data_IF_092834584889
#
_entry.id   IF_092834584889
#
_cell.length_a   1.000
_cell.length_b   1.000
_cell.length_c   1.000
_cell.angle_alpha   90.00
_cell.angle_beta   90.00
_cell.angle_gamma   90.00
#
_symmetry.space_group_name_H-M   'P 1'
#
loop_
_entity.id
_entity.type
_entity.pdbx_description
1 polymer ?
#
# COMPACT_ATOMS: atom_id res chain seq x y z
N UNK A 1 5.94 4.75 20.30
CA UNK A 1 4.98 3.74 19.75
C UNK A 1 5.32 3.17 18.83
N UNK A 2 5.34 1.93 18.84
CA UNK A 2 5.32 0.43 17.62
C UNK A 2 5.02 1.01 16.79
N UNK A 3 5.80 0.71 15.39
CA UNK A 3 4.78 0.57 13.76
C UNK A 3 4.19 -0.53 14.03
N UNK A 4 3.20 -0.61 13.20
CA UNK A 4 2.03 -1.65 12.83
C UNK A 4 1.38 -1.64 11.88
N UNK A 5 1.19 -2.80 11.09
CA UNK A 5 0.23 -2.92 9.99
C UNK A 5 -0.74 -3.79 9.69
N UNK A 6 -1.73 -3.22 9.55
CA UNK A 6 -3.37 -4.27 9.73
C UNK A 6 -4.27 -4.44 8.28
N UNK A 7 -4.33 -5.50 7.65
CA UNK A 7 -4.66 -5.81 6.23
C UNK A 7 -6.19 -5.92 6.68
N UNK A 8 -6.94 -4.82 5.92
CA UNK A 8 -8.35 -4.45 6.37
C UNK A 8 -8.92 -5.68 4.76
N UNK A 9 -8.72 -6.00 3.80
CA UNK A 9 -8.65 -6.93 3.42
C UNK A 9 -8.72 -6.49 1.78
N UNK A 10 -8.47 -7.02 0.54
CA UNK A 10 -7.95 -6.46 -0.82
C UNK A 10 -6.87 -5.91 -0.87
N UNK A 11 -6.55 -4.63 -1.31
CA UNK A 11 -5.48 -3.13 -1.22
C UNK A 11 -5.34 -3.20 0.15
N UNK A 12 -6.63 -2.96 0.59
CA UNK A 12 -6.93 -1.57 2.26
C UNK A 12 -5.89 -2.23 3.13
N UNK A 13 -4.91 -0.94 3.38
CA UNK A 13 -4.08 -1.32 4.77
C UNK A 13 -4.19 -0.07 5.47
N UNK A 14 -4.20 -0.63 6.86
CA UNK A 14 -4.04 0.74 7.79
C UNK A 14 -3.04 0.52 8.72
N UNK A 15 -1.93 1.46 8.11
CA UNK A 15 -0.55 1.85 9.14
C UNK A 15 -0.72 2.56 10.27
N UNK A 16 -0.40 2.18 11.58
CA UNK A 16 -0.26 2.72 12.76
C UNK A 16 1.27 2.90 13.03
N UNK A 17 1.73 4.14 12.81
CA UNK A 17 2.81 4.89 12.97
C UNK A 17 2.89 5.76 14.15
N UNK A 18 3.47 5.89 15.24
CA UNK A 18 3.97 7.15 15.91
C UNK A 18 2.80 8.34 16.01
N UNK A 19 1.48 7.63 16.21
CA UNK A 19 -0.02 7.87 16.62
C UNK A 19 -1.12 8.67 15.64
N UNK A 20 -0.23 8.16 14.34
CA UNK A 20 -0.80 8.50 13.19
C UNK A 20 -1.23 7.26 12.31
N UNK A 21 -2.84 7.60 11.74
CA UNK A 21 -3.50 6.05 11.21
C UNK A 21 -2.97 6.40 9.85
N UNK A 22 -2.57 5.83 8.88
CA UNK A 22 -2.23 5.69 7.40
C UNK A 22 -3.14 5.27 6.83
N UNK A 23 -3.81 5.56 6.06
CA UNK A 23 -4.90 4.03 5.32
C UNK A 23 -4.32 4.40 3.76
N UNK A 24 -4.54 3.28 3.21
CA UNK A 24 -3.66 3.20 1.77
C UNK A 24 -4.87 2.22 1.17
N UNK A 25 -5.42 3.05 0.32
CA UNK A 25 -6.49 2.29 -0.73
C UNK A 25 -7.35 1.21 -0.30
N UNK A 26 -8.32 2.30 0.39
CA UNK A 26 -9.66 2.31 1.31
C UNK A 26 -10.63 1.88 0.74
N UNK A 27 -10.95 0.43 -0.11
CA UNK A 27 -11.73 -0.36 -0.08
C UNK A 27 -12.33 -1.09 0.71
N UNK A 28 -13.65 -0.48 1.20
CA UNK A 28 -13.82 -1.07 2.24
C UNK A 28 -15.46 -1.37 2.08
N UNK A 29 -16.03 -0.32 0.83
CA UNK A 29 -18.01 -0.42 0.88
C UNK A 29 -17.86 -1.62 -0.44
N UNK A 30 -18.16 -2.88 -0.24
CA UNK A 30 -17.88 -3.58 -1.55
C UNK A 30 -17.31 -4.57 -1.91
N UNK A 31 -16.33 -4.55 -0.52
CA UNK A 31 -15.53 -5.62 -0.59
C UNK A 31 -15.77 -6.82 0.23
N UNK A 32 -15.99 -8.02 -0.30
CA UNK A 32 -16.68 -8.66 0.47
C UNK A 32 -15.59 -9.33 1.38
N UNK A 33 -14.66 -9.05 1.18
CA UNK A 33 -13.55 -9.56 2.89
C UNK A 33 -13.32 -8.22 3.50
N UNK A 34 -13.88 -7.07 3.57
CA UNK A 34 -13.57 -5.85 4.33
C UNK A 34 -13.45 -6.37 5.88
N UNK A 35 -12.53 -5.92 6.54
CA UNK A 35 -12.46 -5.98 8.19
C UNK A 35 -13.26 -4.88 8.79
N UNK A 36 -13.26 -3.80 8.27
CA UNK A 36 -13.29 -2.61 8.59
C UNK A 36 -14.50 -2.16 8.21
N UNK A 37 -15.28 -0.98 8.31
CA UNK A 37 -16.15 -0.24 7.86
C UNK A 37 -15.93 1.20 7.61
N UNK A 38 -15.93 1.84 6.20
CA UNK A 38 -15.66 3.44 5.83
C UNK A 38 -16.09 4.29 7.09
N UNK A 39 -17.28 4.23 8.04
CA UNK A 39 -17.87 4.86 9.03
C UNK A 39 -16.82 4.66 10.18
N UNK A 40 -16.57 3.88 9.79
CA UNK A 40 -14.90 3.14 11.52
C UNK A 40 -13.92 3.34 11.81
N UNK A 41 -13.28 3.35 10.14
CA UNK A 41 -11.61 3.52 9.74
C UNK A 41 -11.17 4.62 10.44
N UNK A 42 -10.34 5.06 11.68
CA UNK A 42 -9.47 6.59 11.68
C UNK A 42 -8.99 6.25 9.95
N UNK A 43 -8.46 7.80 9.91
CA UNK A 43 -7.47 7.70 9.37
C UNK A 43 -7.28 9.80 9.20
N UNK A 44 -5.74 9.72 9.46
CA UNK A 44 -4.67 11.16 9.59
C UNK A 44 -4.01 11.38 7.93
N UNK A 45 -3.94 10.42 7.18
CA UNK A 45 -3.51 10.22 6.23
C UNK A 45 -4.16 9.25 5.16
N UNK A 46 -4.49 9.29 4.15
CA UNK A 46 -5.11 8.69 3.13
C UNK A 46 -3.83 8.33 2.05
N UNK A 47 -3.67 7.44 1.30
CA UNK A 47 -2.75 7.12 0.76
C UNK A 47 -3.79 6.43 -1.00
N UNK A 48 -3.74 6.94 -1.71
CA UNK A 48 -4.31 6.55 -3.39
C UNK A 48 -3.63 5.89 -4.28
N UNK A 49 -3.44 4.79 -4.39
CA UNK A 49 -2.41 4.25 -5.39
C UNK A 49 -2.44 4.80 -6.89
N UNK A 50 -4.18 4.57 -7.31
CA UNK A 50 -4.67 4.45 -8.59
C UNK A 50 -6.09 4.79 -8.73
N UNK A 51 -6.49 4.70 -9.85
CA UNK A 51 -7.75 5.82 -10.03
C UNK A 51 -8.82 4.42 -10.02
N UNK A 52 -8.65 3.05 -10.15
CA UNK A 52 -9.63 2.14 -10.21
C UNK A 52 -10.03 2.06 -8.81
N UNK A 53 -11.79 1.34 -8.97
CA UNK A 53 -12.94 1.76 -7.63
C UNK A 53 -12.11 0.91 -6.67
N UNK A 54 -11.76 -0.53 -6.38
CA UNK A 54 -11.59 -1.36 -5.59
C UNK A 54 -10.08 -0.52 -5.04
N UNK A 55 -9.35 0.41 -4.92
CA UNK A 55 -8.63 1.76 -4.37
C UNK A 55 -8.98 2.58 -4.28
N UNK A 56 -9.22 3.84 -4.99
CA UNK A 56 -10.47 5.42 -4.41
C UNK A 56 -11.14 4.58 -3.44
N UNK A 57 -12.20 3.97 -3.65
CA UNK A 57 -12.82 3.09 -2.43
C UNK A 57 -13.24 4.32 -1.91
N UNK A 58 -13.95 4.11 -1.01
CA UNK A 58 -14.23 4.80 -0.04
C UNK A 58 -13.47 6.45 0.48
N UNK A 59 -12.60 6.83 0.04
CA UNK A 59 -11.53 7.74 0.34
C UNK A 59 -12.14 8.79 0.40
N UNK A 60 -12.91 9.19 -0.46
CA UNK A 60 -13.79 10.48 -0.09
C UNK A 60 -14.63 10.83 1.23
N UNK A 61 -15.70 9.91 1.25
CA UNK A 61 -16.04 9.97 2.14
C UNK A 61 -15.48 9.67 3.67
N UNK A 62 -14.04 9.08 3.28
CA UNK A 62 -13.33 8.72 5.01
C UNK A 62 -12.66 9.98 5.11
N UNK A 63 -12.52 10.75 4.51
CA UNK A 63 -11.34 12.07 4.26
C UNK A 63 -12.29 13.66 4.72
N UNK A 64 -13.94 13.56 4.22
CA UNK A 64 -14.54 14.18 4.77
C UNK A 64 -14.97 13.98 6.15
N UNK A 65 -15.14 12.81 6.71
CA UNK A 65 -15.32 12.67 7.94
C UNK A 65 -14.41 12.80 9.10
N UNK A 66 -13.16 12.24 8.44
CA UNK A 66 -12.15 12.32 9.54
C UNK A 66 -11.25 13.56 9.34
N UNK A 67 -11.35 14.42 8.05
CA UNK A 67 -10.72 15.50 7.90
C UNK A 67 -8.71 14.92 7.60
N UNK A 68 -8.90 13.93 7.60
CA UNK A 68 -7.42 13.50 6.71
C UNK A 68 -6.82 14.21 5.79
N UNK A 69 -6.07 14.40 5.16
CA UNK A 69 -4.75 14.94 4.18
C UNK A 69 -4.88 13.83 3.32
N UNK A 70 -5.07 13.69 1.65
CA UNK A 70 -5.61 12.51 0.99
C UNK A 70 -3.79 12.98 -0.25
N UNK A 71 -2.94 12.00 -0.42
CA UNK A 71 -1.99 11.86 -0.93
C UNK A 71 -2.01 11.20 -2.10
N UNK A 72 -1.97 11.69 -3.16
CA UNK A 72 -1.79 10.61 -4.62
C UNK A 72 -0.90 10.88 -5.80
N UNK A 73 -0.89 10.45 -6.75
CA UNK A 73 -0.53 11.38 -7.76
C UNK A 73 -1.35 12.37 -8.64
N UNK A 74 -1.00 13.39 -9.31
CA UNK A 74 -1.52 14.67 -9.32
C UNK A 74 -2.37 14.32 -10.03
N UNK A 75 -2.48 14.10 -10.88
CA UNK A 75 -4.40 13.56 -11.97
C UNK A 75 -5.18 13.14 -10.63
N UNK A 76 -5.43 12.26 -10.08
CA UNK A 76 -6.52 11.75 -8.49
C UNK A 76 -6.04 12.61 -7.66
N UNK A 77 -5.25 13.84 -7.42
CA UNK A 77 -5.45 15.02 -6.51
C UNK A 77 -6.33 15.97 -7.10
N UNK A 78 -5.95 16.28 -8.37
CA UNK A 78 -7.06 16.97 -9.31
C UNK A 78 -8.23 16.43 -9.40
N UNK A 79 -8.49 15.76 -9.45
CA UNK A 79 -9.73 14.84 -9.45
C UNK A 79 -10.56 15.10 -8.44
N UNK A 80 -10.10 14.72 -7.25
CA UNK A 80 -10.41 14.60 -5.71
C UNK A 80 -11.06 16.03 -5.40
N UNK A 81 -10.28 17.15 -6.19
CA UNK A 81 -10.88 18.80 -5.71
C UNK A 81 -11.51 19.09 -6.14
N UNK A 82 -12.24 18.28 -7.67
CA UNK A 82 -13.01 19.05 -8.22
C UNK A 82 -14.94 18.38 -7.49
N UNK A 83 -15.26 19.32 -8.00
CA UNK A 83 -16.90 18.88 -7.43
C UNK A 83 -17.45 17.81 -8.20
N UNK A 84 -18.38 16.88 -7.30
CA UNK A 84 -19.12 17.05 -5.97
C UNK A 84 -17.90 16.69 -4.73
N UNK A 85 -16.59 16.03 -4.95
CA UNK A 85 -15.88 15.70 -3.86
C UNK A 85 -15.21 16.45 -2.85
N UNK A 86 -15.03 17.56 -4.01
CA UNK A 86 -14.59 19.06 -3.01
C UNK A 86 -13.31 19.01 -1.86
N UNK A 87 -12.46 18.19 -1.93
CA UNK A 87 -11.47 17.57 -1.21
C UNK A 87 -10.40 19.05 -0.92
N UNK A 88 -10.20 19.93 0.11
CA UNK A 88 -8.61 20.67 -0.18
C UNK A 88 -7.87 20.55 0.35
N UNK A 89 -7.30 19.32 1.82
CA UNK A 89 -6.43 18.83 1.90
C UNK A 89 -5.70 17.71 1.36
N UNK A 90 -5.24 18.01 0.18
CA UNK A 90 -4.62 17.11 -0.86
C UNK A 90 -2.99 17.46 -1.22
N UNK A 91 -2.67 15.86 -1.86
CA UNK A 91 -0.88 16.40 -2.19
C UNK A 91 -0.84 15.32 -3.41
N UNK A 92 -0.85 16.12 -4.55
CA UNK A 92 -0.50 15.43 -5.52
C UNK A 92 1.31 15.39 -6.15
N UNK A 93 1.22 14.47 -6.31
CA UNK A 93 2.91 14.14 -6.64
C UNK A 93 2.69 13.42 -7.65
N UNK A 94 3.91 13.34 -8.48
CA UNK A 94 4.71 13.02 -9.98
C UNK A 94 5.35 11.44 -9.13
N UNK A 95 5.98 10.47 -9.99
CA UNK A 95 6.68 9.15 -9.71
C UNK A 95 8.08 10.26 -9.67
N UNK A 96 8.73 9.14 -8.56
CA UNK A 96 10.04 9.69 -7.82
C UNK A 96 9.76 11.03 -6.87
N UNK A 97 8.73 11.77 -6.99
CA UNK A 97 8.82 12.58 -5.84
C UNK A 97 8.44 11.95 -4.36
N UNK A 98 8.92 13.20 -3.55
CA UNK A 98 7.99 12.39 -2.32
C UNK A 98 7.81 14.01 -1.39
N UNK A 99 7.02 13.50 -0.31
CA UNK A 99 6.89 14.56 0.90
C UNK A 99 6.69 14.12 2.07
N UNK A 100 7.17 15.01 3.01
CA UNK A 100 7.72 14.60 4.81
C UNK A 100 6.51 15.44 5.13
N UNK A 101 5.54 14.60 5.99
CA UNK A 101 4.82 15.28 6.43
C UNK A 101 4.90 15.77 7.92
N UNK A 102 4.58 16.84 8.74
CA UNK A 102 4.81 17.11 9.75
C UNK A 102 4.90 16.27 10.94
N UNK A 103 4.47 15.16 10.68
CA UNK A 103 4.36 13.92 11.74
C UNK A 103 5.97 12.97 11.30
N UNK A 104 6.38 13.32 10.37
CA UNK A 104 7.75 12.66 10.65
C UNK A 104 7.31 11.79 9.21
N UNK A 105 6.49 11.08 8.90
CA UNK A 105 5.80 10.48 8.06
C UNK A 105 6.64 10.87 6.70
N UNK A 106 7.57 10.27 5.86
CA UNK A 106 7.98 10.50 4.60
C UNK A 106 7.27 9.36 3.28
N UNK A 107 6.44 10.13 2.23
CA UNK A 107 5.57 8.89 1.48
C UNK A 107 6.34 9.48 0.14
N UNK A 108 7.15 8.39 -0.68
CA UNK A 108 7.51 8.63 -2.12
C UNK A 108 6.87 8.13 -3.05
N UNK A 109 6.54 8.37 -4.43
CA UNK A 109 5.71 7.76 -5.08
C UNK A 109 6.75 6.91 -6.30
N UNK A 110 6.81 5.37 -6.58
CA UNK A 110 7.10 4.67 -7.04
C UNK A 110 6.40 4.35 -8.61
N UNK A 111 7.48 4.15 -9.37
CA UNK A 111 6.39 3.24 -10.76
C UNK A 111 5.75 2.42 -10.19
N UNK A 112 4.54 1.80 -11.13
CA UNK A 112 3.53 0.75 -10.92
C UNK A 112 2.69 0.13 -12.23
N UNK A 113 3.08 -0.73 -12.93
CA UNK A 113 2.74 -1.52 -14.12
C UNK A 113 0.99 -1.83 -14.21
N UNK A 114 0.64 -0.82 -14.32
CA UNK A 114 -1.06 -0.99 -13.95
C UNK A 114 -1.69 0.08 -14.99
N UNK A 115 -3.34 -0.18 -14.85
CA UNK A 115 -4.14 0.44 -15.11
C UNK A 115 -4.54 2.04 -14.75
N UNK A 116 -5.17 3.28 -14.75
CA UNK A 116 -5.82 3.63 -13.52
C UNK A 116 -6.94 4.84 -14.53
N UNK A 117 -7.83 4.18 -14.70
CA UNK A 117 -9.00 4.68 -15.22
C UNK A 117 -9.76 5.27 -13.72
N UNK A 118 -10.67 6.17 -13.51
CA UNK A 118 -11.02 6.27 -12.39
C UNK A 118 -12.65 5.98 -12.40
N UNK A 119 -13.59 5.99 -11.51
CA UNK A 119 -14.86 6.13 -11.45
C UNK A 119 -15.87 6.38 -12.57
N UNK A 120 -15.53 7.37 -13.07
CA UNK A 120 -16.12 8.30 -13.76
C UNK A 120 -15.48 7.98 -15.19
N UNK A 121 -14.72 7.22 -15.50
CA UNK A 121 -14.16 6.91 -16.44
C UNK A 121 -12.96 7.99 -16.97
N UNK A 122 -12.68 8.81 -16.19
CA UNK A 122 -11.66 9.64 -16.46
C UNK A 122 -10.23 9.26 -16.24
N UNK A 123 -9.37 9.88 -16.96
CA UNK A 123 -7.76 9.54 -16.59
C UNK A 123 -7.69 9.56 -15.22
N UNK A 124 -6.76 8.72 -14.25
CA UNK A 124 -6.20 9.07 -13.12
C UNK A 124 -4.64 9.09 -13.12
N UNK A 125 -4.32 9.18 -13.97
CA UNK A 125 -2.83 9.14 -14.20
C UNK A 125 -1.95 8.22 -14.18
N UNK A 126 -0.63 8.14 -13.89
CA UNK A 126 -0.06 6.78 -13.94
C UNK A 126 -0.05 6.19 -12.30
N UNK A 127 -0.77 5.33 -12.67
CA UNK A 127 -0.35 4.19 -11.06
C UNK A 127 0.46 4.38 -10.76
N UNK A 128 1.01 3.88 -8.64
CA UNK A 128 2.16 4.35 -8.23
C UNK A 128 1.84 3.13 -7.15
N UNK A 129 3.29 3.22 -6.86
CA UNK A 129 3.24 1.99 -4.94
C UNK A 129 4.14 3.15 -4.41
N UNK A 130 4.00 2.90 -3.06
CA UNK A 130 4.50 4.15 -2.48
C UNK A 130 5.49 3.55 -1.36
N UNK A 131 7.09 4.22 -1.32
CA UNK A 131 7.64 3.77 -0.11
C UNK A 131 7.33 5.18 0.85
N UNK A 132 7.35 4.21 1.92
CA UNK A 132 6.56 5.11 2.96
C UNK A 132 7.97 4.71 4.55
N UNK A 133 8.52 5.85 4.71
CA UNK A 133 9.06 6.03 5.77
C UNK A 133 8.90 6.43 6.96
N UNK A 134 8.43 5.53 7.79
CA UNK A 134 8.08 6.38 9.24
C UNK A 134 8.74 7.15 9.97
N UNK A 135 8.74 8.10 10.84
CA UNK A 135 9.21 8.67 11.94
C UNK A 135 10.00 7.90 12.95
N UNK A 136 9.64 6.76 13.33
CA UNK A 136 11.25 5.80 14.06
C UNK A 136 11.66 4.91 12.74
N UNK A 137 12.04 5.23 11.75
CA UNK A 137 13.08 4.96 10.72
C UNK A 137 12.15 3.59 10.34
N UNK A 138 11.61 2.96 10.07
CA UNK A 138 10.70 1.76 9.75
C UNK A 138 10.28 2.07 8.27
N UNK A 139 10.82 1.59 7.38
CA UNK A 139 10.48 1.56 5.86
C UNK A 139 9.67 0.65 5.19
N UNK A 140 8.74 1.22 4.67
CA UNK A 140 7.86 -0.36 3.62
C UNK A 140 7.98 0.25 2.61
N UNK A 141 7.64 -0.66 1.71
CA UNK A 141 7.20 -0.43 -0.21
C UNK A 141 6.01 -0.83 -0.15
N UNK A 142 4.84 -0.20 -0.58
CA UNK A 142 3.56 -0.83 -1.16
C UNK A 142 3.34 -1.14 -2.70
N UNK A 143 3.71 -2.16 -3.23
CA UNK A 143 3.93 -2.08 -4.69
C UNK A 143 2.35 -1.69 -5.36
N UNK A 144 1.43 -1.90 -4.29
CA UNK A 144 -0.11 -1.43 -4.97
C UNK A 144 -0.31 -2.56 -6.09
N UNK A 145 -0.91 -2.24 -6.98
CA UNK A 145 -1.28 -2.85 -8.18
C UNK A 145 -0.34 -3.26 -9.12
N UNK A 146 0.51 -3.84 -9.69
CA UNK A 146 1.35 -4.21 -10.72
C UNK A 146 1.59 -5.29 -11.20
N UNK A 147 2.15 -5.38 -12.52
CA UNK A 147 2.98 -6.13 -13.08
C UNK A 147 4.69 -6.58 -11.91
N UNK A 148 5.24 -7.49 -12.70
CA UNK A 148 6.98 -7.35 -11.86
C UNK A 148 7.82 -6.58 -12.89
N UNK A 149 8.73 -5.98 -12.24
CA UNK A 149 9.73 -4.88 -12.93
C UNK A 149 10.85 -4.56 -12.56
N UNK A 150 12.02 -4.23 -13.14
CA UNK A 150 13.45 -4.71 -13.07
C UNK A 150 13.37 -3.47 -12.02
N UNK A 151 12.98 -2.53 -11.64
CA UNK A 151 13.44 -1.42 -11.10
C UNK A 151 13.20 -1.09 -9.49
N UNK A 152 12.43 -2.49 -9.38
CA UNK A 152 12.38 -2.96 -8.15
C UNK A 152 13.82 -3.01 -7.14
N UNK A 153 14.35 -3.30 -8.06
CA UNK A 153 15.77 -3.65 -7.49
C UNK A 153 16.21 -2.65 -6.91
N UNK A 154 16.38 -1.44 -7.58
CA UNK A 154 16.52 0.17 -6.93
C UNK A 154 15.48 0.26 -5.60
N UNK A 155 14.59 0.27 -5.96
CA UNK A 155 13.93 0.05 -4.45
C UNK A 155 13.80 -0.52 -3.63
N UNK A 156 14.75 -1.64 -3.61
CA UNK A 156 15.12 -2.47 -2.66
C UNK A 156 16.60 -1.88 -1.99
N UNK A 157 17.24 -1.18 -2.25
CA UNK A 157 18.21 -0.31 -2.06
C UNK A 157 18.06 0.26 -0.86
N UNK A 158 16.93 1.48 -1.01
CA UNK A 158 16.26 1.41 0.28
C UNK A 158 16.26 0.83 1.45
N UNK A 159 16.30 -0.02 1.77
CA UNK A 159 16.75 -1.32 3.07
C UNK A 159 15.45 -1.07 3.71
N UNK A 160 14.88 -1.65 2.82
CA UNK A 160 13.03 -1.86 3.02
C UNK A 160 13.10 -2.77 4.48
N UNK A 161 12.20 -2.69 5.50
CA UNK A 161 11.75 -3.53 6.89
C UNK A 161 10.60 -4.31 6.07
N UNK A 162 9.47 -3.51 5.51
CA UNK A 162 8.09 -4.18 4.75
C UNK A 162 8.17 -4.39 3.46
N UNK A 163 8.00 -5.23 2.41
CA UNK A 163 7.50 -5.00 1.37
C UNK A 163 5.83 -5.75 1.19
N UNK A 164 5.18 -4.55 0.37
CA UNK A 164 3.41 -5.25 0.52
C UNK A 164 3.47 -5.34 -1.13
N UNK A 165 3.02 -6.72 -1.27
CA UNK A 165 2.80 -6.76 -2.84
C UNK A 165 1.43 -7.92 -3.35
N UNK A 166 1.56 -7.49 -4.50
CA UNK A 166 -0.12 -7.87 -4.89
C UNK A 166 0.48 -9.49 -5.03
N UNK A 167 -0.67 -10.51 -4.73
CA UNK A 167 -0.16 -11.74 -5.74
C UNK A 167 -0.91 -12.32 -6.39
N UNK A 168 -2.54 -11.63 -6.58
CA UNK A 168 -3.84 -12.25 -7.37
C UNK A 168 -3.76 -12.97 -8.82
N UNK A 169 -2.16 -12.57 -9.35
CA UNK A 169 -2.48 -12.96 -10.86
C UNK A 169 -3.55 -12.25 -11.35
N UNK A 170 -3.61 -12.38 -12.58
CA UNK A 170 -4.99 -11.92 -13.90
C UNK A 170 -4.99 -10.77 -13.92
N UNK A 171 -5.06 -9.41 -12.58
CA UNK A 171 -4.72 -8.37 -12.74
C UNK A 171 -3.69 -7.57 -12.66
N UNK A 172 -2.63 -8.55 -11.47
CA UNK A 172 -1.37 -8.08 -11.06
C UNK A 172 -0.34 -8.82 -10.85
N UNK A 173 0.99 -8.57 -10.60
CA UNK A 173 1.97 -9.91 -10.51
C UNK A 173 1.06 -11.18 -9.87
N UNK A 174 1.14 -12.63 -10.64
CA UNK A 174 1.12 -13.58 -9.49
C UNK A 174 2.24 -14.38 -8.66
N UNK A 175 1.52 -15.01 -8.15
CA UNK A 175 2.68 -15.48 -7.04
C UNK A 175 4.08 -16.14 -7.34
N UNK A 176 4.50 -16.57 -8.79
CA UNK A 176 5.68 -16.72 -9.13
C UNK A 176 6.48 -15.27 -9.34
N UNK A 177 5.94 -14.35 -10.20
CA UNK A 177 6.69 -13.07 -10.08
C UNK A 177 6.55 -12.45 -8.81
N UNK A 178 6.01 -12.69 -7.54
CA UNK A 178 6.01 -11.85 -6.88
C UNK A 178 7.32 -11.92 -5.60
N UNK A 179 7.84 -13.56 -5.80
CA UNK A 179 8.90 -14.18 -5.59
C UNK A 179 9.85 -13.52 -5.68
N UNK A 180 9.71 -13.54 -7.52
CA UNK A 180 11.06 -12.78 -7.89
C UNK A 180 11.37 -11.42 -7.85
N UNK A 181 9.88 -10.51 -7.67
CA UNK A 181 9.85 -9.27 -7.01
C UNK A 181 10.38 -9.06 -5.63
N UNK A 182 10.23 -10.28 -4.30
CA UNK A 182 11.25 -10.25 -3.26
C UNK A 182 12.78 -10.32 -3.30
N UNK A 183 12.96 -11.61 -4.26
CA UNK A 183 14.42 -11.48 -4.91
C UNK A 183 14.91 -10.34 -5.28
N UNK A 184 14.57 -8.74 -5.43
CA UNK A 184 14.55 -7.71 -6.32
C UNK A 184 14.68 -6.51 -4.78
N UNK A 185 13.39 -6.75 -4.43
CA UNK A 185 13.69 -5.79 -3.08
C UNK A 185 14.43 -6.10 -2.06
N UNK A 186 14.37 -7.48 -1.38
CA UNK A 186 15.30 -7.55 -0.83
C UNK A 186 14.97 -7.27 0.52
N UNK A 187 13.48 -7.14 0.95
CA UNK A 187 13.00 -6.27 2.07
C UNK A 187 12.89 -7.61 3.24
N UNK A 188 13.28 -7.00 4.83
CA UNK A 188 13.43 -7.86 5.89
C UNK A 188 11.73 -8.96 6.15
N UNK A 189 10.67 -8.60 5.90
CA UNK A 189 9.20 -9.15 5.49
C UNK A 189 8.44 -8.89 4.45
N UNK A 190 7.56 -9.47 3.83
CA UNK A 190 7.06 -9.59 3.04
C UNK A 190 5.52 -9.88 3.09
N UNK A 191 4.34 -8.60 3.12
CA UNK A 191 2.88 -9.04 2.85
C UNK A 191 2.42 -9.41 1.88
N UNK A 192 1.22 -10.34 1.82
CA UNK A 192 0.74 -10.15 0.20
C UNK A 192 -0.93 -9.71 0.26
N UNK A 193 -0.92 -9.01 -0.51
CA UNK A 193 -2.21 -8.22 -0.57
C UNK A 193 -2.80 -8.94 -2.21
N UNK A 194 -3.95 -8.42 -2.48
CA UNK A 194 -4.89 -8.37 -3.76
C UNK A 194 -4.95 -9.57 -3.94
N UNK A 195 -5.73 -10.55 -2.83
CA UNK A 195 -6.16 -12.00 -3.62
C UNK A 195 -7.54 -12.40 -2.66
N UNK A 196 -7.94 -13.67 -3.26
CA UNK A 196 -9.08 -14.18 -2.64
C UNK A 196 -9.86 -13.40 -2.51
N UNK A 197 -10.03 -12.00 -3.08
CA UNK A 197 -11.10 -11.08 -3.09
C UNK A 197 -12.19 -11.18 -3.75
N UNK A 198 -11.99 -11.75 -5.20
CA UNK A 198 -13.00 -11.98 -6.24
C UNK A 198 -12.42 -13.56 -6.77
N UNK A 199 -13.29 -14.00 -7.41
CA UNK A 199 -13.00 -15.39 -7.76
C UNK A 199 -11.11 -15.71 -9.42
N UNK A 200 -11.53 -14.40 -10.04
CA UNK A 200 -10.65 -14.65 -10.57
C UNK A 200 -8.89 -14.49 -10.03
N UNK A 201 -8.97 -13.99 -8.76
CA UNK A 201 -7.66 -13.80 -7.72
C UNK A 201 -7.20 -14.56 -6.73
N UNK A 202 -7.89 -15.66 -6.56
CA UNK A 202 -8.26 -16.91 -5.73
C UNK A 202 -6.21 -17.30 -6.02
N UNK A 203 -5.37 -17.05 -4.75
CA UNK A 203 -4.37 -17.60 -4.31
C UNK A 203 -4.43 -18.56 -3.19
N UNK A 204 -3.51 -19.31 -3.24
CA UNK A 204 -2.91 -20.12 -2.22
C UNK A 204 -1.86 -19.34 -1.60
N UNK A 205 -1.58 -18.48 -0.21
CA UNK A 205 -0.62 -17.66 0.36
C UNK A 205 0.17 -18.36 1.09
N UNK A 206 -0.44 -19.20 1.86
CA UNK A 206 0.43 -20.27 2.02
C UNK A 206 1.30 -20.62 1.45
N UNK A 207 1.23 -21.24 0.74
CA UNK A 207 2.24 -21.61 -1.10
C UNK A 207 3.10 -21.06 -1.27
N UNK A 208 2.94 -19.57 -1.29
CA UNK A 208 3.81 -18.34 -1.94
C UNK A 208 4.57 -18.11 -0.47
N UNK A 209 4.07 -18.27 0.29
CA UNK A 209 5.00 -17.98 1.94
C UNK A 209 5.67 -18.99 1.66
N UNK A 210 5.59 -20.54 1.49
CA UNK A 210 6.41 -21.69 1.81
C UNK A 210 7.71 -21.07 0.43
N UNK A 211 7.15 -20.55 -0.40
CA UNK A 211 8.43 -20.50 -1.67
C UNK A 211 8.98 -19.37 -1.11
N UNK A 212 8.13 -18.16 -0.70
CA UNK A 212 9.16 -17.07 -0.32
C UNK A 212 10.24 -17.72 1.04
N UNK A 213 9.94 -18.03 1.81
CA UNK A 213 10.76 -18.93 3.23
C UNK A 213 11.99 -19.66 2.51
N UNK A 214 11.60 -20.75 1.35
CA UNK A 214 12.83 -21.38 0.98
C UNK A 214 13.57 -20.89 -0.05
N UNK A 215 13.18 -19.83 -0.59
CA UNK A 215 14.14 -18.98 -2.10
C UNK A 215 14.83 -17.43 -1.49
N UNK A 216 14.18 -16.90 -0.64
CA UNK A 216 14.68 -15.66 -0.40
C UNK A 216 15.14 -15.48 0.99
N UNK A 217 15.39 -14.93 2.15
CA UNK A 217 15.95 -14.48 2.80
C UNK A 217 14.88 -14.15 3.82
N UNK A 218 13.82 -13.25 3.04
CA UNK A 218 12.92 -12.89 3.47
C UNK A 218 11.84 -13.66 4.57
N UNK A 219 11.53 -12.93 5.65
CA UNK A 219 10.44 -13.03 5.98
C UNK A 219 8.85 -13.06 5.48
N UNK A 220 7.86 -14.16 5.16
CA UNK A 220 6.77 -13.85 4.65
C UNK A 220 5.53 -14.09 5.95
N UNK A 221 4.98 -12.83 5.97
CA UNK A 221 4.14 -13.20 7.02
C UNK A 221 2.24 -12.63 5.95
N UNK A 222 1.58 -13.86 6.19
CA UNK A 222 0.44 -13.54 5.76
C UNK A 222 -0.71 -13.31 6.35
N UNK A 223 -1.45 -12.42 6.65
CA UNK A 223 -2.63 -12.16 7.62
C UNK A 223 -3.63 -12.75 7.24
N UNK A 224 -4.70 -12.76 8.09
CA UNK A 224 -6.34 -12.43 7.55
C UNK A 224 -6.82 -10.97 7.47
N UNK A 225 -7.79 -10.99 6.67
CA UNK A 225 -8.52 -9.61 6.83
C UNK A 225 -8.70 -9.31 8.07
N UNK A 226 -8.44 -7.87 8.74
CA UNK A 226 -8.55 -7.64 10.37
C UNK A 226 -7.24 -8.50 11.18
N UNK A 227 -6.35 -8.92 10.79
CA UNK A 227 -5.19 -9.06 11.75
C UNK A 227 -4.01 -8.22 11.33
N UNK A 228 -3.02 -8.18 12.59
CA UNK A 228 -2.15 -6.19 12.42
C UNK A 228 -0.64 -7.54 12.84
N UNK A 229 0.01 -7.08 12.11
CA UNK A 229 1.61 -7.70 11.84
C UNK A 229 2.78 -6.11 12.93
N UNK A 230 2.98 -6.43 13.70
CA UNK A 230 3.57 -5.33 14.88
C UNK A 230 5.18 -5.56 13.89
N UNK A 231 5.50 -4.50 12.78
CA UNK A 231 6.93 -4.27 12.71
C UNK A 231 8.24 -4.10 13.57
N UNK A 232 9.06 -5.06 13.68
CA UNK A 232 9.95 -5.08 14.65
C UNK A 232 11.00 -4.18 14.37
N UNK A 233 11.51 -3.32 15.26
CA UNK A 233 12.55 -2.39 15.00
C UNK A 233 13.93 -2.58 14.45
N UNK A 234 14.49 -2.29 13.75
CA UNK A 234 16.01 -2.15 13.48
C UNK A 234 16.62 -2.97 15.07
N UNK A 235 17.23 -3.60 15.57
CA UNK A 235 18.13 -3.88 16.56
C UNK A 235 19.40 -2.88 16.17
N UNK A 236 19.30 -2.06 16.97
CA UNK A 236 20.60 -1.48 16.77
C UNK A 236 21.84 -1.88 17.14
N UNK A 237 22.46 -2.17 15.89
CA UNK A 237 23.85 -3.07 16.21
C UNK A 237 24.56 -2.44 16.80
N UNK A 238 25.15 -3.08 18.22
CA UNK A 238 25.75 -2.11 18.57
C UNK A 238 27.00 -1.71 18.29
N UNK A 239 27.49 -0.41 18.01
CA UNK A 239 28.92 -0.25 18.21
C UNK A 239 29.85 -0.87 18.97
N UNK A 240 30.81 -1.87 18.90
CA UNK A 240 31.44 -2.21 19.63
C UNK A 240 32.54 -1.56 19.34
#
# INVERSE_FOLDING_TARGET
MSTRIGWLGHSCLLLETNGQNVLIDPFLTGNPKAAATAEQVPADLILISHGHGDHVGDAVAIAQRTGATVLSNYEISTWLQQAPRGLSKLHGLQHGGGYTFDSGIRVKLTLAFHGSALPDGSNGGNPCGFLITCADGIKLYDAADTGLFGDMALIGEEGLDLAILPIGDYYTMGPDDAVRAVKLLKPRFVLPIHYNTFPPITQDASAWAARVKSETPATPVVLQPGEWFEIPGKQQSGRA
#
